data_IF_915540507736
#
_entry.id   IF_915540507736
#
_cell.length_a   1.000
_cell.length_b   1.000
_cell.length_c   1.000
_cell.angle_alpha   90.00
_cell.angle_beta   90.00
_cell.angle_gamma   90.00
#
_symmetry.space_group_name_H-M   'P 1'
#
loop_
_entity.id
_entity.type
_entity.pdbx_description
1 polymer ?
#
# COMPACT_ATOMS: atom_id res chain seq x y z
N UNK A 1 8.61 4.05 -38.52
CA UNK A 1 8.29 3.37 -36.84
C UNK A 1 8.69 2.06 -37.19
N UNK A 2 9.77 1.40 -36.29
CA UNK A 2 9.85 0.11 -36.63
C UNK A 2 9.23 -0.73 -35.76
N UNK A 3 8.52 -1.89 -36.50
CA UNK A 3 8.05 -2.89 -36.24
C UNK A 3 8.93 -3.74 -34.79
N UNK A 4 8.91 -3.57 -33.84
CA UNK A 4 9.20 -4.37 -32.76
C UNK A 4 8.80 -5.88 -33.01
N UNK A 5 8.86 -6.93 -33.50
CA UNK A 5 8.91 -7.89 -33.48
C UNK A 5 9.22 -8.13 -32.39
N UNK A 6 8.14 -8.85 -31.46
CA UNK A 6 8.61 -9.34 -30.44
C UNK A 6 8.86 -10.71 -30.16
N UNK A 7 9.62 -11.26 -29.91
CA UNK A 7 9.65 -12.84 -30.27
C UNK A 7 9.13 -13.51 -29.16
N UNK A 8 8.12 -14.98 -29.51
CA UNK A 8 7.07 -15.36 -28.55
C UNK A 8 8.00 -15.87 -27.58
N UNK A 9 8.79 -16.25 -27.34
CA UNK A 9 9.85 -16.51 -26.29
C UNK A 9 9.93 -15.12 -25.32
N UNK A 10 10.21 -14.85 -25.73
CA UNK A 10 9.60 -12.86 -25.14
C UNK A 10 8.76 -12.64 -23.99
N UNK A 11 7.80 -12.67 -25.40
CA UNK A 11 6.08 -12.48 -24.93
C UNK A 11 5.97 -13.56 -23.63
N UNK A 12 6.33 -15.04 -23.48
CA UNK A 12 6.00 -15.82 -22.36
C UNK A 12 6.68 -15.72 -21.40
N UNK A 13 8.07 -15.24 -21.44
CA UNK A 13 9.05 -14.48 -20.45
C UNK A 13 8.82 -13.21 -19.71
N UNK A 14 8.01 -12.25 -20.42
CA UNK A 14 7.32 -11.20 -19.94
C UNK A 14 5.90 -11.46 -19.20
N UNK A 15 5.11 -12.18 -19.58
CA UNK A 15 3.90 -13.05 -19.05
C UNK A 15 4.16 -13.69 -17.46
N UNK A 16 5.12 -14.36 -17.90
CA UNK A 16 5.26 -15.14 -16.42
C UNK A 16 5.78 -14.14 -15.74
N UNK A 17 6.58 -13.17 -15.78
CA UNK A 17 6.99 -12.11 -14.87
C UNK A 17 6.56 -11.17 -14.47
N UNK A 18 5.17 -10.71 -15.10
CA UNK A 18 4.10 -9.95 -15.15
C UNK A 18 2.96 -10.99 -14.23
N UNK A 19 2.98 -12.36 -14.11
CA UNK A 19 2.13 -12.80 -13.20
C UNK A 19 0.34 -12.79 -13.33
N UNK A 20 0.36 -12.63 -11.91
CA UNK A 20 -1.17 -12.28 -12.02
C UNK A 20 -1.35 -11.06 -12.69
N UNK A 21 -0.47 -10.17 -12.69
CA UNK A 21 -1.34 -9.31 -13.68
C UNK A 21 -1.13 -9.07 -15.21
N UNK A 22 -0.60 -10.19 -16.00
CA UNK A 22 -1.24 -10.92 -17.04
C UNK A 22 -2.50 -10.70 -17.39
N UNK A 23 -3.64 -11.17 -16.45
CA UNK A 23 -5.05 -11.79 -16.67
C UNK A 23 -5.82 -10.16 -17.01
N UNK A 24 -4.60 -9.18 -16.90
CA UNK A 24 -5.42 -7.75 -16.88
C UNK A 24 -4.92 -6.78 -17.49
N UNK A 25 -3.97 -7.36 -18.55
CA UNK A 25 -3.64 -6.86 -19.99
C UNK A 25 -4.22 -7.47 -20.93
N UNK A 26 -4.83 -7.04 -21.92
CA UNK A 26 -5.42 -7.18 -22.89
C UNK A 26 -4.84 -7.60 -24.34
N UNK A 27 -3.65 -7.32 -24.36
CA UNK A 27 -2.81 -7.48 -25.94
C UNK A 27 -1.40 -7.43 -25.81
N UNK A 28 -0.87 -8.43 -25.86
CA UNK A 28 0.35 -8.72 -25.47
C UNK A 28 1.49 -7.89 -25.84
N UNK A 29 1.47 -6.74 -27.03
CA UNK A 29 1.50 -5.60 -27.49
C UNK A 29 2.41 -4.73 -26.45
N UNK A 30 1.17 -4.54 -25.18
CA UNK A 30 1.57 -3.68 -24.15
C UNK A 30 2.33 -4.62 -23.07
N UNK A 31 2.71 -5.58 -23.06
CA UNK A 31 3.37 -6.30 -22.34
C UNK A 31 4.82 -5.09 -21.60
N UNK A 32 5.79 -5.06 -22.55
CA UNK A 32 6.78 -4.27 -22.68
C UNK A 32 6.78 -3.35 -21.96
N UNK A 33 5.14 -2.60 -21.55
CA UNK A 33 5.14 -1.41 -21.20
C UNK A 33 4.66 -0.92 -19.52
N UNK A 34 3.69 -2.12 -19.53
CA UNK A 34 3.46 -2.66 -18.02
C UNK A 34 4.51 -3.59 -17.29
N UNK A 35 5.52 -3.91 -17.77
CA UNK A 35 7.22 -4.77 -17.45
C UNK A 35 7.37 -3.42 -16.73
N UNK A 36 8.11 -2.33 -17.74
CA UNK A 36 8.86 -1.16 -17.14
C UNK A 36 8.00 -0.51 -16.05
N UNK A 37 6.60 -0.51 -15.71
CA UNK A 37 6.13 -0.13 -14.64
C UNK A 37 5.97 -0.81 -13.91
N UNK A 38 6.17 -2.06 -13.95
CA UNK A 38 6.32 -3.21 -12.64
C UNK A 38 7.96 -2.63 -12.08
N UNK A 39 9.07 -3.06 -12.74
CA UNK A 39 10.02 -2.72 -12.74
C UNK A 39 10.60 -1.09 -11.91
N UNK A 40 9.88 0.24 -12.29
CA UNK A 40 9.97 1.34 -11.81
C UNK A 40 9.29 1.40 -10.65
N UNK A 41 8.02 0.93 -10.51
CA UNK A 41 7.22 1.07 -9.36
C UNK A 41 6.47 -0.15 -8.89
N UNK A 42 7.19 -0.90 -8.24
CA UNK A 42 7.00 -2.18 -8.10
C UNK A 42 5.78 -1.97 -6.57
N UNK A 43 5.94 -1.10 -5.97
CA UNK A 43 4.80 -1.52 -4.61
C UNK A 43 3.49 -0.54 -4.92
N UNK A 44 3.48 0.28 -5.82
CA UNK A 44 2.25 0.71 -6.45
C UNK A 44 1.74 0.19 -7.56
N UNK A 45 2.23 -0.51 -8.18
CA UNK A 45 1.96 -1.71 -9.02
C UNK A 45 1.59 -2.77 -8.90
N UNK A 46 2.15 -3.50 -7.59
CA UNK A 46 1.48 -4.19 -6.93
C UNK A 46 -0.09 -4.25 -6.48
N UNK A 47 0.28 -2.91 -5.58
CA UNK A 47 -1.16 -2.21 -4.53
C UNK A 47 -2.16 -1.79 -5.96
N UNK A 48 -2.03 -1.83 -7.30
CA UNK A 48 -2.90 -1.08 -8.42
C UNK A 48 -3.86 -2.72 -8.59
N UNK A 49 -2.80 -3.68 -9.06
CA UNK A 49 -3.35 -4.57 -9.42
C UNK A 49 -4.13 -5.57 -8.19
N UNK A 50 -3.97 -5.28 -7.03
CA UNK A 50 -5.17 -5.16 -6.27
C UNK A 50 -6.15 -4.98 -6.06
N UNK A 51 -6.17 -3.42 -6.42
CA UNK A 51 -7.10 -2.24 -6.53
C UNK A 51 -8.33 -2.62 -8.11
N UNK A 52 -7.25 -3.30 -9.02
CA UNK A 52 -7.98 -3.60 -10.30
C UNK A 52 -9.53 -4.41 -10.20
N UNK A 53 -8.81 -5.87 -9.52
CA UNK A 53 -9.72 -6.98 -8.91
C UNK A 53 -11.04 -6.30 -8.33
N UNK A 54 -10.87 -5.33 -7.53
CA UNK A 54 -12.19 -5.09 -7.08
C UNK A 54 -13.05 -3.66 -7.87
N UNK A 55 -12.60 -3.79 -9.08
CA UNK A 55 -13.15 -2.70 -9.71
C UNK A 55 -14.70 -3.39 -10.94
N UNK A 56 -15.40 -3.04 -11.54
CA UNK A 56 -16.57 -3.36 -12.31
C UNK A 56 -15.28 -4.24 -13.61
N UNK A 57 -14.51 -3.35 -14.35
CA UNK A 57 -14.02 -3.67 -15.40
C UNK A 57 -12.60 -3.50 -15.32
N UNK A 58 -12.11 -4.78 -14.72
CA UNK A 58 -10.39 -4.71 -13.90
C UNK A 58 -9.13 -4.07 -15.20
N UNK A 59 -9.56 -4.73 -16.37
CA UNK A 59 -8.45 -4.43 -17.38
C UNK A 59 -8.80 -3.42 -17.85
N UNK A 60 -9.82 -2.36 -18.62
CA UNK A 60 -10.01 -1.16 -18.68
C UNK A 60 -9.64 -0.24 -17.86
N UNK A 61 -9.86 -0.55 -16.62
CA UNK A 61 -9.41 0.55 -15.38
C UNK A 61 -7.63 0.19 -15.06
N UNK A 62 -7.26 -0.87 -15.09
CA UNK A 62 -5.77 -1.23 -15.17
C UNK A 62 -4.41 -0.92 -16.04
N UNK A 63 -5.56 -0.51 -17.46
CA UNK A 63 -4.90 0.20 -18.55
C UNK A 63 -5.06 1.61 -18.21
N UNK A 64 -5.99 2.08 -17.97
CA UNK A 64 -6.55 3.61 -17.77
C UNK A 64 -4.75 4.29 -17.18
N UNK A 65 -5.14 3.55 -15.92
CA UNK A 65 -4.00 4.32 -14.80
C UNK A 65 -2.89 4.07 -15.06
N UNK A 66 -2.40 3.06 -15.74
CA UNK A 66 -1.18 2.67 -16.66
C UNK A 66 -0.58 3.18 -17.69
N UNK A 67 -1.55 3.96 -18.28
CA UNK A 67 -1.26 4.92 -19.79
C UNK A 67 -0.39 6.12 -19.69
N UNK A 68 0.36 6.32 -20.67
CA UNK A 68 1.65 6.91 -20.58
C UNK A 68 1.04 8.17 -20.41
N UNK A 69 0.15 9.03 -20.32
CA UNK A 69 -1.04 10.33 -20.24
C UNK A 69 -0.68 10.23 -19.02
N UNK A 70 -1.19 9.03 -17.98
CA UNK A 70 -2.16 9.42 -16.48
C UNK A 70 -0.59 8.81 -15.84
N UNK A 71 0.70 8.66 -16.44
CA UNK A 71 1.32 7.55 -15.64
C UNK A 71 2.04 8.56 -14.19
N UNK A 72 2.59 9.71 -14.32
CA UNK A 72 3.02 10.60 -13.33
C UNK A 72 2.08 10.77 -11.88
N UNK A 73 0.80 11.38 -12.41
CA UNK A 73 -0.34 11.22 -11.63
C UNK A 73 -1.07 10.31 -10.94
N UNK A 74 -0.92 9.02 -11.61
CA UNK A 74 -1.34 7.53 -10.98
C UNK A 74 -0.25 6.81 -10.02
N UNK A 75 0.81 7.61 -10.28
CA UNK A 75 2.03 6.81 -9.14
C UNK A 75 1.58 7.66 -8.15
N UNK A 76 2.15 8.99 -8.08
CA UNK A 76 1.59 10.08 -7.04
C UNK A 76 0.19 9.98 -6.29
N UNK A 77 -0.86 9.75 -6.86
CA UNK A 77 -1.92 9.51 -6.21
C UNK A 77 -1.79 7.47 -5.44
N UNK A 78 -1.14 6.57 -6.02
CA UNK A 78 -1.37 5.68 -5.46
C UNK A 78 -0.21 5.61 -4.06
N UNK A 79 1.16 6.17 -4.48
CA UNK A 79 1.64 6.76 -3.20
C UNK A 79 1.27 7.43 -2.17
N UNK A 80 0.56 8.22 -2.36
CA UNK A 80 -0.80 8.89 -0.96
C UNK A 80 -2.07 7.73 -0.71
N UNK A 81 -2.09 6.92 -1.25
CA UNK A 81 -3.04 5.81 -1.09
C UNK A 81 -2.03 4.68 0.01
N UNK A 82 -0.94 4.50 -0.34
CA UNK A 82 -0.22 3.38 0.29
C UNK A 82 0.24 4.03 1.55
N UNK A 83 0.45 5.72 1.69
CA UNK A 83 0.84 6.39 3.02
C UNK A 83 -0.06 6.28 4.02
N UNK A 84 -1.46 6.65 3.50
CA UNK A 84 -2.84 6.90 4.31
C UNK A 84 -3.36 4.99 4.67
N UNK A 85 -3.19 4.28 4.00
CA UNK A 85 -3.14 2.90 4.85
C UNK A 85 -2.38 2.60 5.66
N UNK A 86 -0.82 2.95 5.53
CA UNK A 86 0.30 3.37 6.74
C UNK A 86 -0.43 4.06 7.87
N UNK A 87 -0.97 4.94 7.66
CA UNK A 87 -1.24 5.72 8.68
C UNK A 87 -2.17 5.18 9.49
N UNK A 88 -3.49 4.41 8.81
CA UNK A 88 -4.24 4.17 9.30
C UNK A 88 -3.89 2.81 10.35
N UNK A 89 -2.98 2.01 10.24
CA UNK A 89 -2.62 0.98 10.53
C UNK A 89 -1.59 1.45 11.65
N UNK A 90 -0.87 2.33 11.92
CA UNK A 90 -0.24 2.77 12.52
C UNK A 90 -1.06 3.28 13.64
N UNK A 91 -2.19 4.23 13.30
CA UNK A 91 -3.24 4.37 14.47
C UNK A 91 -3.57 3.37 15.04
N UNK A 92 -4.20 2.45 14.41
CA UNK A 92 -4.81 1.09 15.33
C UNK A 92 -3.75 0.91 15.81
N UNK A 93 -2.89 0.07 15.61
CA UNK A 93 -1.93 -0.63 16.41
C UNK A 93 -1.67 0.68 18.15
N UNK A 94 -1.60 1.85 17.69
CA UNK A 94 -1.43 2.95 18.91
C UNK A 94 -2.75 2.56 19.47
N UNK A 95 -4.17 2.75 19.42
CA UNK A 95 -5.62 2.38 20.16
C UNK A 95 -5.25 1.46 20.63
N UNK A 96 -4.85 0.23 19.48
CA UNK A 96 -4.48 -1.37 20.84
C UNK A 96 -3.66 -1.22 21.75
N UNK A 97 -2.89 -0.39 21.87
CA UNK A 97 -2.02 -0.35 23.02
C UNK A 97 -2.22 0.10 24.12
N UNK A 98 -3.27 1.65 23.38
CA UNK A 98 -4.20 2.17 24.51
C UNK A 98 -4.73 1.68 25.47
N UNK A 99 -5.83 0.94 24.61
CA UNK A 99 -6.76 -0.18 25.22
C UNK A 99 -5.77 -0.98 26.66
N UNK A 100 -4.77 -1.85 25.60
CA UNK A 100 -4.40 -2.62 26.49
C UNK A 100 -3.64 -2.09 27.74
N UNK A 101 -2.89 -0.78 27.97
CA UNK A 101 -2.81 -0.12 28.62
C UNK A 101 -4.11 -0.03 29.66
N UNK A 102 -5.05 0.84 29.48
CA UNK A 102 -6.53 0.62 30.27
C UNK A 102 -7.02 -0.49 30.49
N UNK A 103 -7.11 -1.76 30.05
CA UNK A 103 -7.68 -2.47 30.72
C UNK A 103 -6.28 -3.54 31.73
N UNK A 104 -5.09 -2.60 31.92
CA UNK A 104 -4.56 -3.08 33.07
C UNK A 104 -5.18 -2.77 34.26
N UNK A 105 -5.00 -3.69 35.28
CA UNK A 105 -5.22 -3.23 36.58
C UNK A 105 -4.73 -2.18 36.96
N UNK A 106 -5.31 -1.24 37.36
CA UNK A 106 -4.33 -0.24 38.23
C UNK A 106 -3.64 -0.59 39.45
N UNK A 107 -1.99 -1.06 39.73
CA UNK A 107 -1.52 -0.93 41.50
C UNK A 107 -1.64 -0.14 42.06
N UNK A 108 -2.76 -0.36 43.02
CA UNK A 108 -2.75 -0.01 44.22
C UNK A 108 -1.20 0.60 44.58
N UNK A 109 -0.56 0.42 44.98
CA UNK A 109 1.10 0.52 45.10
C UNK A 109 1.62 1.71 44.22
N UNK A 110 1.31 1.38 42.89
CA UNK A 110 1.38 2.83 42.46
C UNK A 110 1.03 4.21 42.36
N UNK A 111 -0.46 3.56 42.41
CA UNK A 111 -1.16 5.18 43.20
C UNK A 111 -0.16 5.21 44.38
N UNK A 112 -0.36 4.69 45.33
CA UNK A 112 -0.01 5.13 46.87
C UNK A 112 1.49 6.06 46.39
N UNK A 113 2.37 4.91 45.84
CA UNK A 113 3.46 6.19 45.69
C UNK A 113 3.76 7.28 44.67
N UNK A 114 2.34 7.13 43.61
CA UNK A 114 2.25 9.05 43.26
C UNK A 114 1.60 9.62 44.02
N UNK A 115 0.31 9.21 45.07
CA UNK A 115 -0.21 10.19 46.05
C UNK A 115 1.08 10.59 47.08
N UNK A 116 2.00 9.58 47.50
CA UNK A 116 3.05 10.16 48.11
C UNK A 116 3.92 10.95 47.32
N UNK A 117 4.17 11.21 46.11
CA UNK A 117 5.21 12.18 45.66
C UNK A 117 4.33 13.30 45.57
N UNK A 118 3.39 13.45 45.03
CA UNK A 118 2.25 14.51 45.24
C UNK A 118 2.35 15.10 46.56
N UNK A 119 2.48 14.73 47.21
CA UNK A 119 2.48 15.20 49.16
C UNK A 119 3.91 16.03 48.88
N UNK A 120 4.44 15.29 48.69
CA UNK A 120 6.46 15.59 48.94
C UNK A 120 6.55 17.25 48.12
N UNK A 121 5.90 17.32 47.19
CA UNK A 121 6.14 18.30 46.32
C UNK A 121 5.04 19.30 46.42
N UNK A 122 3.89 19.16 47.30
CA UNK A 122 3.13 20.21 47.57
C UNK A 122 1.97 20.45 46.76
N UNK A 123 1.89 19.31 45.84
CA UNK A 123 1.06 19.64 44.64
C UNK A 123 -0.66 19.05 44.63
N UNK A 124 -0.72 18.67 45.85
CA UNK A 124 -2.14 18.82 46.34
C UNK A 124 -1.90 20.29 47.06
N UNK A 125 -3.34 20.68 47.05
CA UNK A 125 -3.93 21.87 47.80
C UNK A 125 -4.98 21.22 48.62
#
# INVERSE_FOLDING_TARGET
>A
MGTIIIDERRVQKMQQRLGKATKLIADDKYLPMFRNRQINYVKEFDYSVKLAKRKKNPRKYFAFIWSSKNLAKTVDWLRKLIAQAKARAAEERHKQKMQKQATLPISIDGLEKLAQMKRNYNLIA
#
